data_IF_916786240629
#
_entry.id   IF_916786240629
#
_cell.length_a   1.000
_cell.length_b   1.000
_cell.length_c   1.000
_cell.angle_alpha   90.00
_cell.angle_beta   90.00
_cell.angle_gamma   90.00
#
_symmetry.space_group_name_H-M   'P 1'
#
loop_
_entity.id
_entity.type
_entity.pdbx_description
1 polymer ?
#
# COMPACT_ATOMS: atom_id res chain seq x y z
N UNK A 1 -21.01 36.94 -71.32
CA UNK A 1 -21.70 37.49 -69.91
C UNK A 1 -21.45 36.20 -69.34
N UNK A 2 -20.30 36.09 -68.06
CA UNK A 2 -19.93 35.58 -67.13
C UNK A 2 -21.18 34.92 -66.51
N UNK A 3 -20.75 33.55 -65.38
CA UNK A 3 -21.27 33.22 -64.60
C UNK A 3 -20.32 31.87 -63.32
N UNK A 4 -19.80 32.24 -62.48
CA UNK A 4 -18.98 31.48 -62.29
C UNK A 4 -19.34 30.17 -61.40
N UNK A 5 -18.56 28.83 -61.61
CA UNK A 5 -18.65 27.65 -61.01
C UNK A 5 -18.23 28.07 -59.41
N UNK A 6 -18.20 28.23 -58.27
CA UNK A 6 -17.84 28.28 -56.97
C UNK A 6 -18.02 27.03 -56.25
N UNK A 7 -16.44 26.30 -56.59
CA UNK A 7 -16.18 25.11 -55.45
C UNK A 7 -15.91 25.84 -54.40
N UNK A 8 -16.23 24.52 -53.58
CA UNK A 8 -16.42 24.80 -52.02
C UNK A 8 -15.71 23.91 -51.95
N UNK A 9 -14.38 24.39 -51.20
CA UNK A 9 -13.21 23.77 -50.70
C UNK A 9 -13.68 23.60 -49.02
N UNK A 10 -13.98 22.38 -48.51
CA UNK A 10 -14.14 22.26 -46.96
C UNK A 10 -12.60 21.97 -46.86
N UNK A 11 -12.27 22.85 -45.86
CA UNK A 11 -10.85 22.78 -44.73
C UNK A 11 -11.56 21.98 -43.92
N UNK A 12 -11.15 20.41 -43.85
CA UNK A 12 -11.17 19.80 -42.28
C UNK A 12 -10.00 20.16 -41.81
N UNK A 13 -9.95 20.89 -40.77
CA UNK A 13 -8.85 21.22 -39.71
C UNK A 13 -9.03 20.40 -38.82
N UNK A 14 -7.96 19.54 -39.17
CA UNK A 14 -7.70 18.14 -38.17
C UNK A 14 -6.88 18.84 -36.76
N UNK A 15 -7.69 19.32 -36.17
CA UNK A 15 -7.59 19.40 -34.30
C UNK A 15 -6.37 18.26 -34.20
N UNK A 16 -5.03 18.20 -34.44
CA UNK A 16 -4.35 17.59 -33.37
C UNK A 16 -4.38 18.25 -32.16
N UNK A 17 -5.52 17.63 -31.27
CA UNK A 17 -5.06 17.71 -29.45
C UNK A 17 -3.78 17.98 -29.09
N UNK A 18 -2.52 18.76 -28.99
CA UNK A 18 -1.50 18.72 -28.38
C UNK A 18 -1.90 17.93 -26.89
N UNK A 19 -1.89 17.02 -26.80
CA UNK A 19 -2.26 16.42 -25.55
C UNK A 19 -0.71 16.79 -25.04
N UNK A 20 -0.63 18.33 -24.12
CA UNK A 20 0.26 18.31 -22.83
C UNK A 20 0.59 17.63 -22.27
N UNK A 21 1.35 17.11 -22.58
CA UNK A 21 2.03 15.63 -21.83
C UNK A 21 2.72 16.53 -20.39
N UNK A 22 1.68 16.84 -19.28
CA UNK A 22 1.73 17.90 -18.32
C UNK A 22 3.71 16.94 -17.33
N UNK A 23 4.54 18.01 -17.93
CA UNK A 23 6.14 16.99 -17.21
C UNK A 23 5.53 16.75 -15.93
N UNK A 24 6.05 15.56 -15.30
CA UNK A 24 5.65 15.22 -13.74
C UNK A 24 6.28 16.51 -12.55
N UNK A 25 7.79 16.82 -13.70
CA UNK A 25 8.20 18.28 -13.07
C UNK A 25 7.34 19.04 -12.34
N UNK A 26 6.75 19.35 -12.45
CA UNK A 26 5.65 20.42 -11.79
C UNK A 26 4.79 19.85 -11.29
N UNK A 27 4.06 18.60 -11.18
CA UNK A 27 3.49 17.77 -9.90
C UNK A 27 3.94 18.93 -8.28
N UNK A 28 3.61 19.55 -8.04
CA UNK A 28 3.85 19.68 -6.51
C UNK A 28 2.60 18.87 -5.95
N UNK A 29 3.24 17.84 -4.94
CA UNK A 29 2.10 16.78 -4.15
C UNK A 29 2.02 17.87 -2.99
N UNK A 30 1.15 19.16 -3.36
CA UNK A 30 0.32 19.74 -1.83
C UNK A 30 -1.13 19.01 -1.65
N UNK A 31 -0.94 18.87 -0.53
CA UNK A 31 -2.31 18.47 0.46
C UNK A 31 -2.57 16.62 0.52
N UNK A 32 -2.63 16.14 -0.56
CA UNK A 32 -2.43 14.45 -0.53
C UNK A 32 -3.28 14.42 -1.48
N UNK A 33 -3.57 15.06 -2.71
CA UNK A 33 -4.42 14.65 -3.86
C UNK A 33 -3.90 13.77 -4.57
N UNK A 34 -4.72 12.45 -5.06
CA UNK A 34 -4.50 11.23 -5.87
C UNK A 34 -4.15 11.62 -7.53
N UNK A 35 -4.76 12.96 -7.78
CA UNK A 35 -4.64 12.86 -9.44
C UNK A 35 -2.80 13.06 -9.95
N UNK A 36 -1.99 12.96 -9.09
CA UNK A 36 -0.49 12.57 -9.07
C UNK A 36 -0.71 11.64 -10.04
N UNK A 37 -1.09 10.49 -9.94
CA UNK A 37 -0.78 9.12 -10.44
C UNK A 37 -1.73 9.37 -11.92
N UNK A 38 -3.32 9.44 -12.08
CA UNK A 38 -3.54 9.63 -13.50
C UNK A 38 -3.15 10.79 -13.84
N UNK A 39 -2.89 12.25 -13.92
CA UNK A 39 -2.10 13.24 -14.23
C UNK A 39 -0.76 12.97 -15.09
N UNK A 40 -0.01 12.90 -14.02
CA UNK A 40 1.46 12.50 -14.20
C UNK A 40 1.54 10.97 -14.75
N UNK A 41 1.47 9.89 -13.99
CA UNK A 41 2.46 8.42 -13.78
C UNK A 41 1.45 7.83 -15.12
N UNK A 42 0.14 7.83 -15.14
CA UNK A 42 -0.43 7.32 -16.07
C UNK A 42 -0.66 8.07 -17.64
N UNK A 43 -0.78 9.46 -17.81
CA UNK A 43 -0.24 10.46 -18.92
C UNK A 43 1.02 9.87 -19.94
N UNK A 44 2.09 9.57 -18.72
CA UNK A 44 3.12 9.79 -19.34
C UNK A 44 3.58 7.81 -19.71
N UNK A 45 2.97 7.12 -19.49
CA UNK A 45 3.59 5.57 -19.32
C UNK A 45 2.70 4.84 -19.56
N UNK A 46 0.96 5.28 -19.28
CA UNK A 46 0.01 4.38 -20.22
C UNK A 46 0.00 3.04 -19.38
N UNK A 47 0.04 2.74 -18.57
CA UNK A 47 0.35 1.54 -17.93
C UNK A 47 -1.22 0.74 -17.70
N UNK A 48 -2.28 1.18 -17.75
CA UNK A 48 -3.53 0.90 -17.95
C UNK A 48 -4.41 0.74 -16.46
N UNK A 49 -5.23 0.24 -16.67
CA UNK A 49 -6.35 0.30 -15.32
C UNK A 49 -5.36 -0.41 -14.26
N UNK A 50 -4.95 -1.73 -14.62
CA UNK A 50 -4.47 -2.92 -13.89
C UNK A 50 -3.26 -2.51 -13.25
N UNK A 51 -2.44 -1.35 -14.00
CA UNK A 51 -1.19 -0.90 -13.80
C UNK A 51 -0.90 -0.07 -12.23
N UNK A 52 0.17 -0.12 -12.27
CA UNK A 52 0.36 0.51 -10.58
C UNK A 52 0.10 1.53 -10.48
N UNK A 53 -0.01 2.81 -11.08
CA UNK A 53 -0.28 4.12 -11.27
C UNK A 53 -2.14 4.61 -10.50
N UNK A 54 -2.94 3.35 -11.58
CA UNK A 54 -4.37 3.63 -11.57
C UNK A 54 -5.06 2.53 -10.57
N UNK A 55 -4.24 1.45 -10.98
CA UNK A 55 -5.14 -0.01 -10.08
C UNK A 55 -4.50 -0.13 -8.87
N UNK A 56 -3.54 0.67 -8.37
CA UNK A 56 -2.94 0.23 -6.95
C UNK A 56 -2.70 1.88 -5.96
N UNK A 57 -2.05 2.84 -7.06
CA UNK A 57 -1.51 4.18 -6.23
C UNK A 57 -3.11 5.25 -6.39
N UNK A 58 -3.45 5.12 -7.26
CA UNK A 58 -4.92 6.24 -7.39
C UNK A 58 -5.66 5.17 -6.31
N UNK A 59 -6.43 4.35 -6.47
CA UNK A 59 -7.46 3.86 -5.84
C UNK A 59 -6.82 3.66 -4.16
N UNK A 60 -6.05 3.07 -3.84
CA UNK A 60 -5.97 3.45 -2.55
C UNK A 60 -5.24 5.03 -1.78
N UNK A 61 -4.85 5.69 -2.90
CA UNK A 61 -5.09 6.97 -2.08
C UNK A 61 -6.06 7.73 -2.04
N UNK A 62 -6.99 6.97 -3.03
CA UNK A 62 -8.89 7.83 -2.70
C UNK A 62 -9.02 7.03 -1.43
N UNK A 63 -9.38 5.68 -1.01
CA UNK A 63 -9.72 5.16 0.08
C UNK A 63 -8.85 5.79 1.29
N UNK A 64 -7.55 5.79 1.25
CA UNK A 64 -6.78 6.73 2.56
C UNK A 64 -7.39 7.97 2.63
N UNK A 65 -7.76 8.76 1.62
CA UNK A 65 -8.77 10.51 1.63
C UNK A 65 -9.83 10.11 2.25
N UNK A 66 -10.90 8.83 1.84
CA UNK A 66 -12.25 9.08 2.41
C UNK A 66 -12.16 8.65 3.91
N UNK A 67 -10.90 8.28 4.27
CA UNK A 67 -11.08 8.30 5.71
C UNK A 67 -11.21 9.30 6.61
N UNK A 68 -12.19 9.57 7.80
CA UNK A 68 -12.56 10.63 8.16
C UNK A 68 -13.84 11.77 7.64
N UNK A 69 -13.88 10.95 6.50
CA UNK A 69 -15.27 11.84 5.45
C UNK A 69 -16.56 10.87 5.86
N UNK A 70 -18.01 11.82 5.49
CA UNK A 70 -19.18 10.94 5.65
C UNK A 70 -19.00 9.91 4.64
N UNK A 71 -18.54 9.41 3.58
CA UNK A 71 -17.96 8.38 2.58
C UNK A 71 -16.77 7.62 3.44
N UNK A 72 -16.36 7.49 4.58
CA UNK A 72 -15.48 6.64 4.77
C UNK A 72 -15.55 5.47 4.56
N UNK A 73 -14.30 4.63 3.98
CA UNK A 73 -14.26 3.25 3.37
C UNK A 73 -14.69 2.46 4.74
N UNK A 74 -15.34 1.67 4.52
CA UNK A 74 -15.45 0.32 5.45
C UNK A 74 -16.33 1.15 6.70
N UNK A 75 -16.80 2.05 7.18
CA UNK A 75 -16.96 3.17 8.55
C UNK A 75 -15.75 3.21 9.22
N UNK A 76 -14.56 3.47 8.78
CA UNK A 76 -13.34 3.73 10.14
C UNK A 76 -13.50 4.79 9.78
N UNK A 77 -12.63 5.09 10.64
CA UNK A 77 -11.90 6.38 10.67
C UNK A 77 -10.66 6.73 11.40
N UNK A 78 -9.73 7.32 11.16
CA UNK A 78 -8.32 7.34 12.19
C UNK A 78 -8.62 8.28 13.39
N UNK A 79 -7.98 8.27 14.28
CA UNK A 79 -7.96 9.35 15.32
C UNK A 79 -6.71 10.64 14.82
N UNK A 80 -6.83 11.90 15.39
CA UNK A 80 -6.04 12.88 14.85
C UNK A 80 -4.75 12.59 14.40
N UNK A 81 -4.05 12.11 15.48
CA UNK A 81 -2.79 10.91 15.20
C UNK A 81 -2.72 10.75 14.30
N UNK A 82 -3.34 9.62 13.43
CA UNK A 82 -3.74 8.53 11.95
C UNK A 82 -3.97 9.91 11.20
N UNK A 83 -4.88 10.65 11.15
CA UNK A 83 -5.05 11.80 9.84
C UNK A 83 -3.40 12.63 9.95
N UNK A 84 -2.67 13.17 10.86
CA UNK A 84 -1.90 13.43 10.68
C UNK A 84 -0.66 12.76 9.85
N UNK A 85 -0.70 11.45 10.17
CA UNK A 85 0.56 10.23 9.79
C UNK A 85 -0.10 9.96 8.55
N UNK A 86 -1.56 10.21 8.55
CA UNK A 86 -2.30 9.11 6.66
C UNK A 86 -1.51 10.96 5.55
N UNK A 87 -1.69 11.62 6.15
CA UNK A 87 -1.64 13.26 5.09
C UNK A 87 -0.44 12.92 4.71
N UNK A 88 0.79 12.86 5.90
CA UNK A 88 2.27 13.00 5.50
C UNK A 88 2.95 12.15 4.91
N UNK A 89 2.07 10.72 4.78
CA UNK A 89 2.50 9.31 4.07
C UNK A 89 1.91 9.78 2.84
N UNK A 90 0.82 9.82 2.05
CA UNK A 90 0.63 10.08 0.90
C UNK A 90 1.05 10.98 0.40
N UNK A 91 1.69 12.29 1.17
CA UNK A 91 2.52 13.34 0.26
C UNK A 91 4.48 12.64 -0.43
N UNK A 92 4.56 11.80 0.96
CA UNK A 92 6.20 10.89 1.11
C UNK A 92 5.99 10.10 -0.27
N UNK A 93 5.07 9.39 -0.26
CA UNK A 93 4.80 8.40 -1.26
C UNK A 93 4.96 8.98 -2.94
N UNK A 94 4.15 10.22 -2.88
CA UNK A 94 4.12 10.66 -4.47
C UNK A 94 5.91 11.33 -4.66
N UNK A 95 6.09 12.15 -3.64
CA UNK A 95 7.15 12.78 -3.48
C UNK A 95 8.09 11.79 -3.63
N UNK A 96 8.73 10.45 -3.44
CA UNK A 96 9.54 9.57 -3.77
C UNK A 96 9.46 9.28 -5.29
N UNK A 97 8.32 9.15 -5.85
CA UNK A 97 7.92 8.85 -6.66
C UNK A 97 8.65 9.93 -8.29
N UNK A 98 8.21 11.39 -7.74
CA UNK A 98 8.60 12.25 -8.22
C UNK A 98 9.99 12.20 -8.46
N UNK A 99 10.92 12.02 -7.65
CA UNK A 99 11.83 12.30 -7.25
C UNK A 99 12.89 11.37 -8.09
N UNK A 100 12.27 9.73 -8.02
CA UNK A 100 12.93 8.64 -8.70
C UNK A 100 12.58 9.16 -10.38
N UNK A 101 11.65 9.82 -10.40
CA UNK A 101 11.32 9.76 -12.20
C UNK A 101 11.94 11.44 -12.47
N UNK A 102 12.64 11.99 -11.93
CA UNK A 102 13.58 12.93 -11.86
C UNK A 102 14.70 13.10 -12.19
N UNK A 103 15.32 11.65 -11.33
CA UNK A 103 16.71 11.58 -10.93
C UNK A 103 16.85 10.51 -12.02
N UNK A 104 15.89 9.41 -12.44
CA UNK A 104 16.38 8.21 -13.08
C UNK A 104 15.46 7.72 -14.12
N UNK A 105 14.27 8.47 -14.23
CA UNK A 105 12.88 8.04 -15.06
C UNK A 105 12.67 6.32 -14.72
N UNK A 106 11.21 6.47 -14.79
CA UNK A 106 11.09 4.87 -14.91
C UNK A 106 11.48 4.23 -16.62
N UNK A 107 11.79 3.02 -16.64
CA UNK A 107 11.93 1.85 -17.79
C UNK A 107 10.50 2.05 -18.28
N UNK A 108 9.78 1.17 -17.19
CA UNK A 108 8.21 0.33 -17.79
C UNK A 108 7.65 0.59 -16.59
N UNK A 109 6.40 -0.06 -16.97
CA UNK A 109 5.53 -0.02 -15.91
C UNK A 109 5.56 -1.17 -14.31
N UNK A 110 6.56 -2.02 -14.96
CA UNK A 110 6.60 -2.67 -13.58
C UNK A 110 8.21 -2.09 -12.75
N UNK A 111 8.57 -1.28 -13.28
CA UNK A 111 10.02 -0.61 -12.77
C UNK A 111 8.99 0.58 -11.16
N UNK A 112 8.10 1.65 -12.17
CA UNK A 112 6.89 2.01 -11.39
C UNK A 112 6.22 1.77 -10.00
N UNK A 113 5.73 0.23 -10.52
CA UNK A 113 5.59 -0.46 -9.22
C UNK A 113 6.23 -1.19 -8.50
N UNK A 114 7.35 -1.14 -8.95
CA UNK A 114 8.10 -2.07 -8.14
C UNK A 114 9.27 -0.56 -7.11
N UNK A 115 9.36 0.80 -7.71
CA UNK A 115 9.59 1.57 -7.04
C UNK A 115 8.32 2.07 -5.89
N UNK A 116 7.46 1.92 -6.43
CA UNK A 116 6.26 2.41 -5.25
C UNK A 116 6.45 1.59 -4.20
N UNK A 117 5.84 0.42 -4.63
CA UNK A 117 6.53 -0.82 -3.28
C UNK A 117 7.79 -0.36 -2.03
N UNK A 118 8.80 0.15 -2.88
CA UNK A 118 9.71 0.62 -2.17
C UNK A 118 9.97 0.80 -1.24
N UNK A 119 9.18 2.37 -1.74
CA UNK A 119 9.41 4.01 -0.94
C UNK A 119 8.41 3.28 0.26
N UNK A 120 7.49 2.45 0.17
CA UNK A 120 6.08 2.63 1.38
C UNK A 120 6.89 2.23 2.60
N UNK A 121 7.96 1.54 2.92
CA UNK A 121 8.55 1.15 4.45
C UNK A 121 9.28 2.15 4.96
N UNK A 122 9.69 2.84 4.11
CA UNK A 122 10.21 4.64 4.78
C UNK A 122 9.06 5.33 4.49
N UNK A 123 8.29 5.63 3.99
CA UNK A 123 6.97 6.27 4.04
C UNK A 123 6.19 6.31 4.97
N UNK A 124 5.82 4.78 5.56
CA UNK A 124 4.60 4.35 6.62
C UNK A 124 5.51 4.29 8.02
N UNK A 125 6.70 3.83 8.02
CA UNK A 125 7.33 3.58 9.61
C UNK A 125 8.75 5.26 9.62
N UNK A 126 8.91 5.98 8.88
CA UNK A 126 9.56 7.24 8.87
C UNK A 126 9.01 8.28 9.32
N UNK A 127 7.37 8.65 8.55
CA UNK A 127 7.06 9.66 8.67
C UNK A 127 6.97 10.30 10.38
N UNK A 128 6.68 11.70 10.46
CA UNK A 128 6.69 11.56 11.63
C UNK A 128 4.84 12.30 11.75
N UNK A 129 4.07 12.17 13.00
CA UNK A 129 3.82 10.86 13.34
C UNK A 129 3.76 9.58 12.18
N UNK A 130 4.98 8.82 12.78
CA UNK A 130 4.98 6.91 12.58
C UNK A 130 4.03 5.97 12.86
N UNK A 131 3.40 5.38 11.93
CA UNK A 131 2.88 4.14 11.72
C UNK A 131 2.80 3.57 13.12
N UNK A 132 4.18 3.21 13.64
CA UNK A 132 5.05 2.52 14.68
C UNK A 132 4.27 3.14 16.07
N UNK A 133 3.85 4.60 16.15
CA UNK A 133 3.35 5.25 16.99
C UNK A 133 1.52 5.43 17.08
N UNK A 134 1.10 4.96 15.94
CA UNK A 134 -0.59 5.13 16.07
C UNK A 134 -1.08 3.60 16.56
N UNK A 135 -2.35 3.91 17.46
CA UNK A 135 -3.38 3.31 17.93
C UNK A 135 -3.94 2.12 17.34
N UNK A 136 -4.04 0.72 17.80
CA UNK A 136 -5.08 0.02 17.47
C UNK A 136 -5.86 0.12 16.93
N UNK A 137 -6.82 1.17 16.66
CA UNK A 137 -8.08 1.31 15.92
C UNK A 137 -7.36 1.84 14.77
N UNK A 138 -6.49 2.57 14.46
CA UNK A 138 -5.77 3.50 13.30
C UNK A 138 -5.43 1.90 12.22
N UNK A 139 -4.55 1.59 13.12
CA UNK A 139 -3.72 -0.10 12.21
C UNK A 139 -5.23 -1.15 11.52
N UNK A 140 -6.07 -0.51 12.36
CA UNK A 140 -7.30 -1.82 12.01
C UNK A 140 -8.05 -0.95 10.60
N UNK A 141 -7.91 0.38 10.97
CA UNK A 141 -8.56 1.38 9.81
C UNK A 141 -7.71 1.22 8.95
N UNK A 142 -6.46 1.79 8.85
CA UNK A 142 -5.51 1.23 8.18
C UNK A 142 -5.71 0.02 7.04
N UNK A 143 -5.59 -1.22 7.71
CA UNK A 143 -5.53 -2.50 7.15
C UNK A 143 -7.07 -2.63 6.78
N UNK A 144 -8.22 -2.22 6.77
CA UNK A 144 -9.33 -2.01 5.82
C UNK A 144 -8.94 -1.25 5.05
N UNK A 145 -7.63 -0.59 4.07
CA UNK A 145 -8.55 -0.07 2.84
C UNK A 145 -7.39 -1.03 2.34
N UNK A 146 -6.88 -1.98 2.08
CA UNK A 146 -6.03 -3.00 0.74
C UNK A 146 -7.30 -4.03 1.12
N UNK A 147 -7.31 -3.65 -0.73
CA UNK A 147 -8.09 -4.91 -0.79
C UNK A 147 -7.36 -6.57 -0.11
N UNK A 148 -8.42 -7.79 0.10
CA UNK A 148 -7.72 -9.33 0.40
C UNK A 148 -6.70 -9.38 -0.27
N UNK A 149 -7.07 -9.87 -1.28
CA UNK A 149 -6.80 -10.16 -2.80
C UNK A 149 -5.09 -9.15 -3.14
N UNK A 150 -4.98 -7.97 -2.39
CA UNK A 150 -3.97 -7.60 -3.02
C UNK A 150 -2.54 -7.42 -1.67
N UNK A 151 -3.17 -7.68 -0.30
CA UNK A 151 -2.33 -8.21 0.45
C UNK A 151 -1.22 -9.86 0.80
N UNK A 152 -1.76 -10.61 -0.31
CA UNK A 152 -0.75 -12.14 -0.68
C UNK A 152 0.08 -11.52 -1.58
N UNK A 153 0.20 -10.41 -2.38
CA UNK A 153 0.85 -9.96 -3.39
C UNK A 153 2.41 -9.95 -2.86
N UNK A 154 3.46 -11.16 -3.31
CA UNK A 154 4.62 -10.83 -3.07
C UNK A 154 5.52 -9.86 -2.22
N UNK A 155 5.46 -8.34 -2.75
CA UNK A 155 5.73 -7.58 -3.21
C UNK A 155 5.19 -6.22 -1.63
N UNK A 156 3.70 -7.07 -1.84
CA UNK A 156 2.82 -5.73 -0.65
C UNK A 156 3.02 -6.95 1.12
N UNK A 157 3.45 -8.33 0.75
CA UNK A 157 3.89 -9.08 1.84
C UNK A 157 4.92 -8.36 2.20
N UNK A 158 6.61 -8.39 1.33
CA UNK A 158 7.73 -7.34 1.61
C UNK A 158 7.20 -6.03 2.50
N UNK A 159 6.85 -5.53 2.03
CA UNK A 159 6.39 -4.16 2.42
C UNK A 159 6.10 -4.11 3.86
N UNK A 160 5.04 -4.87 4.16
CA UNK A 160 4.42 -4.87 5.56
C UNK A 160 5.56 -5.48 6.00
N UNK A 161 5.73 -6.95 6.04
CA UNK A 161 7.12 -7.12 6.69
C UNK A 161 8.20 -5.71 7.06
N UNK A 162 8.92 -5.26 5.78
CA UNK A 162 9.62 -4.11 6.60
C UNK A 162 9.30 -2.71 7.03
N UNK A 163 7.99 -2.62 7.21
CA UNK A 163 7.05 -1.88 8.01
C UNK A 163 7.40 -2.01 9.61
N UNK A 164 6.80 -3.41 10.04
CA UNK A 164 6.91 -4.11 10.66
C UNK A 164 8.19 -4.32 11.71
N UNK A 165 9.48 -4.56 10.64
CA UNK A 165 10.20 -4.69 11.19
C UNK A 165 11.45 -3.13 11.72
N UNK A 166 10.48 -2.06 10.67
CA UNK A 166 11.34 -0.53 10.76
C UNK A 166 10.39 -0.42 12.26
N UNK A 167 9.51 -0.87 12.88
CA UNK A 167 8.30 -0.56 13.92
C UNK A 167 9.09 -1.28 15.24
N UNK A 168 9.92 -1.65 15.06
CA UNK A 168 10.87 -2.93 16.08
C UNK A 168 9.69 -3.62 16.94
N UNK A 169 10.39 -3.68 18.22
CA UNK A 169 9.52 -5.25 19.53
C UNK A 169 8.31 -4.47 19.85
N UNK A 170 8.14 -3.38 19.72
CA UNK A 170 7.19 -2.70 20.80
C UNK A 170 5.99 -2.88 19.96
N UNK A 171 6.24 -3.00 18.55
CA UNK A 171 4.41 -3.60 17.95
C UNK A 171 4.42 -4.79 17.21
N UNK A 172 5.52 -5.83 17.24
CA UNK A 172 5.03 -7.28 17.02
C UNK A 172 4.46 -7.41 18.10
N UNK A 173 4.04 -7.44 19.34
CA UNK A 173 3.28 -7.95 19.92
C UNK A 173 1.23 -7.63 19.98
N UNK A 174 1.61 -6.18 19.79
CA UNK A 174 0.18 -5.65 19.41
C UNK A 174 -0.31 -5.83 17.94
N UNK A 175 0.95 -6.29 16.91
CA UNK A 175 0.37 -6.85 15.68
C UNK A 175 -0.05 -8.44 15.49
N UNK A 176 0.87 -9.25 16.23
CA UNK A 176 0.87 -10.55 16.65
C UNK A 176 -0.89 -10.59 17.03
N UNK A 177 -1.29 -9.68 18.47
CA UNK A 177 -2.46 -9.76 18.61
C UNK A 177 -3.56 -10.08 17.40
N UNK A 178 -3.39 -8.76 16.31
CA UNK A 178 -4.19 -8.24 15.15
C UNK A 178 -4.01 -9.46 14.27
N UNK A 179 -2.95 -10.13 13.97
CA UNK A 179 -2.83 -11.32 13.49
C UNK A 179 -3.73 -12.57 14.18
N UNK A 180 -3.47 -12.88 15.09
CA UNK A 180 -4.43 -13.77 15.38
C UNK A 180 -5.82 -13.72 15.32
N UNK A 181 -6.79 -12.72 15.17
CA UNK A 181 -7.91 -11.91 14.82
C UNK A 181 -7.51 -12.29 13.15
N UNK A 182 -6.65 -12.14 12.37
CA UNK A 182 -6.78 -11.93 10.70
C UNK A 182 -6.47 -13.02 10.62
N UNK A 183 -5.55 -14.47 11.45
CA UNK A 183 -5.03 -15.58 10.37
C UNK A 183 -6.46 -16.54 10.83
N UNK A 184 -7.52 -16.12 11.54
CA UNK A 184 -8.86 -16.76 11.62
C UNK A 184 -9.43 -16.16 10.04
N UNK A 185 -9.15 -14.89 9.37
CA UNK A 185 -9.83 -14.64 8.66
C UNK A 185 -8.87 -15.19 6.83
N UNK A 186 -7.96 -15.13 7.44
CA UNK A 186 -7.05 -15.97 6.53
C UNK A 186 -7.08 -17.44 6.00
N UNK A 187 -7.36 -18.14 7.24
CA UNK A 187 -8.17 -19.61 7.18
C UNK A 187 -9.44 -19.57 6.25
N UNK A 188 -10.47 -18.40 6.81
CA UNK A 188 -11.82 -18.20 6.65
C UNK A 188 -11.83 -17.73 4.88
N UNK A 189 -11.07 -17.17 4.05
CA UNK A 189 -11.17 -17.38 2.66
C UNK A 189 -9.34 -18.02 2.06
N UNK A 190 -9.08 -19.10 2.77
CA UNK A 190 -8.31 -19.85 1.59
C UNK A 190 -7.11 -19.28 1.12
N UNK A 191 -6.83 -18.75 1.81
CA UNK A 191 -5.58 -17.83 1.46
C UNK A 191 -4.38 -18.46 2.11
N UNK A 192 -3.27 -18.95 1.02
CA UNK A 192 -2.12 -19.96 1.83
C UNK A 192 -1.43 -19.35 2.85
N UNK A 193 -1.60 -19.65 3.87
CA UNK A 193 -0.36 -18.75 4.99
C UNK A 193 0.88 -19.36 4.54
N UNK A 194 1.03 -20.09 3.41
CA UNK A 194 2.22 -20.54 3.18
C UNK A 194 3.33 -19.32 2.35
N UNK A 195 2.44 -18.47 1.76
CA UNK A 195 3.41 -17.09 1.26
C UNK A 195 3.64 -15.98 2.59
N UNK A 196 3.12 -16.03 3.53
CA UNK A 196 3.04 -15.17 4.25
C UNK A 196 4.58 -15.90 5.41
N UNK A 197 4.40 -17.28 5.46
CA UNK A 197 5.36 -17.94 6.52
C UNK A 197 6.76 -18.20 5.34
N UNK A 198 6.88 -18.11 4.07
CA UNK A 198 7.45 -18.34 3.27
C UNK A 198 8.38 -16.83 3.35
N UNK A 199 7.83 -15.91 3.09
CA UNK A 199 8.18 -14.35 3.37
C UNK A 199 8.80 -14.26 4.47
N UNK A 200 8.17 -14.49 5.46
CA UNK A 200 9.20 -14.31 7.00
C UNK A 200 9.99 -15.05 6.82
N UNK A 201 10.17 -16.67 6.76
CA UNK A 201 11.33 -17.26 6.59
C UNK A 201 12.23 -16.97 5.78
N UNK A 202 12.24 -16.75 4.67
CA UNK A 202 13.28 -16.14 3.61
C UNK A 202 13.73 -14.62 4.20
N UNK A 203 12.88 -13.52 4.98
CA UNK A 203 13.59 -12.43 5.33
C UNK A 203 13.84 -12.81 6.24
N UNK A 204 14.00 -13.44 7.63
CA UNK A 204 14.45 -13.59 9.13
C UNK A 204 15.85 -15.11 8.65
N UNK A 205 15.37 -15.42 7.59
CA UNK A 205 16.56 -16.22 7.17
C UNK A 205 17.58 -15.93 6.25
N UNK A 206 17.55 -14.67 5.86
CA UNK A 206 18.53 -13.98 5.31
C UNK A 206 19.05 -12.59 5.81
N UNK A 207 18.51 -12.31 6.97
CA UNK A 207 19.44 -11.36 8.02
C UNK A 207 19.46 -11.97 9.31
N UNK A 208 19.91 -11.44 9.99
CA UNK A 208 20.26 -12.29 11.19
C UNK A 208 19.46 -11.60 12.35
N UNK A 209 18.50 -12.16 13.35
CA UNK A 209 18.23 -11.92 13.96
C UNK A 209 18.53 -10.99 15.13
N UNK A 210 18.17 -9.71 15.55
CA UNK A 210 18.96 -9.10 16.47
C UNK A 210 19.66 -9.87 17.43
N UNK A 211 21.12 -9.83 18.41
CA UNK A 211 20.39 -10.44 19.09
C UNK A 211 20.72 -10.13 20.20
N UNK A 212 19.90 -10.89 21.01
CA UNK A 212 19.00 -11.05 22.55
C UNK A 212 17.82 -10.58 22.46
N UNK A 213 16.27 -11.54 22.51
CA UNK A 213 15.37 -11.52 23.46
C UNK A 213 15.15 -12.59 23.46
N UNK A 214 15.30 -13.44 25.04
CA UNK A 214 15.22 -14.39 25.78
C UNK A 214 14.02 -14.17 26.27
N UNK A 215 13.08 -13.57 26.61
CA UNK A 215 11.74 -13.15 27.06
C UNK A 215 10.89 -13.80 26.14
N UNK A 216 11.12 -13.31 24.66
CA UNK A 216 10.29 -13.44 23.54
C UNK A 216 10.09 -14.71 23.35
N UNK A 217 11.07 -15.41 23.13
CA UNK A 217 11.46 -17.19 23.06
C UNK A 217 10.77 -17.79 24.15
N UNK A 218 11.45 -17.21 25.85
CA UNK A 218 9.79 -17.90 26.46
C UNK A 218 8.06 -17.88 26.04
N UNK A 219 8.02 -16.39 25.98
CA UNK A 219 6.85 -16.03 25.51
C UNK A 219 5.83 -16.87 24.03
N UNK A 220 6.89 -17.01 23.23
CA UNK A 220 6.74 -18.58 22.21
C UNK A 220 6.74 -19.39 22.84
N UNK A 221 7.16 -20.08 23.47
CA UNK A 221 7.21 -21.56 24.25
C UNK A 221 5.91 -21.54 25.13
N UNK A 222 5.55 -20.82 25.54
CA UNK A 222 4.45 -20.71 26.53
C UNK A 222 2.86 -20.46 25.71
N UNK A 223 3.29 -20.03 25.02
CA UNK A 223 1.84 -19.27 23.30
C UNK A 223 1.98 -20.96 23.43
N UNK A 224 2.36 -21.54 22.82
CA UNK A 224 2.72 -23.13 21.82
C UNK A 224 2.31 -23.85 22.62
N UNK A 225 2.57 -24.50 24.10
CA UNK A 225 1.67 -24.71 25.01
C UNK A 225 0.40 -24.55 25.59
N UNK A 226 0.20 -23.46 25.22
CA UNK A 226 -1.35 -23.22 25.40
C UNK A 226 -2.33 -23.53 23.75
N UNK A 227 -1.46 -22.97 22.99
CA UNK A 227 -2.40 -24.15 21.32
C UNK A 227 -2.11 -25.62 21.73
N UNK A 228 -1.18 -26.28 21.83
CA UNK A 228 -1.41 -27.60 22.13
C UNK A 228 -2.76 -27.72 23.12
N UNK A 229 -2.56 -27.37 24.14
CA UNK A 229 -3.70 -27.25 25.58
C UNK A 229 -5.26 -27.44 24.31
N UNK A 230 -5.45 -26.02 23.93
CA UNK A 230 -6.45 -26.17 22.98
C UNK A 230 -7.03 -27.28 22.48
N UNK A 231 -6.10 -27.69 21.49
CA UNK A 231 -6.13 -28.30 20.23
C UNK A 231 -6.63 -29.79 21.25
N UNK A 232 -5.77 -29.97 22.32
CA UNK A 232 -5.91 -31.51 23.09
C UNK A 232 -7.77 -31.48 23.74
N UNK A 233 -7.80 -30.16 23.57
CA UNK A 233 -9.49 -29.91 24.53
C UNK A 233 -10.44 -29.94 23.21
N UNK A 234 -10.23 -29.68 22.21
CA UNK A 234 -10.70 -29.78 20.91
C UNK A 234 -11.12 -31.03 20.53
N UNK A 235 -10.44 -31.71 20.59
CA UNK A 235 -10.07 -33.62 20.05
C UNK A 235 -10.84 -34.29 21.55
N UNK A 236 -11.30 -33.52 22.57
CA UNK A 236 -11.77 -34.39 23.30
C UNK A 236 -13.33 -34.10 23.20
N UNK A 237 -13.41 -32.81 22.44
CA UNK A 237 -15.21 -32.66 22.86
C UNK A 237 -15.53 -32.81 21.83
N UNK A 238 -14.87 -34.09 20.51
CA UNK A 238 -15.06 -34.44 19.12
C UNK A 238 -15.39 -36.38 19.68
N UNK A 239 -14.86 -36.92 20.64
CA UNK A 239 -15.44 -38.37 21.29
C UNK A 239 -16.53 -38.29 22.24
#
# INVERSE_FOLDING_TARGET
>A
MSLSKHGIFTFTTLFFQLTTHGECRNYRPMQTDCTFYRSCLESQYQCGQEGYPLGYGEKYCQRFHSLNTPQSFNDKRLSTKGVKWRNRTLVCLQDELIREQFQKGFLNCENIKNVGFQTHARCYAKADPSICGLPLSDWKAIASIVDIKDYGKPESVKQILEVIVACGERTIEELLAFEHERAQLFEIYGLKTQAFKAAHISYFGAHPVPPQIPQLDEKIRENKQKLKFIESIKERGHQ
#
